data_IF_672253733908
#
_entry.id   IF_672253733908
#
_cell.length_a   1.000
_cell.length_b   1.000
_cell.length_c   1.000
_cell.angle_alpha   90.00
_cell.angle_beta   90.00
_cell.angle_gamma   90.00
#
_symmetry.space_group_name_H-M   'P 1'
#
loop_
_entity.id
_entity.type
_entity.pdbx_description
1 polymer ?
#
# COMPACT_ATOMS: atom_id res chain seq x y z
N UNK A 1 39.24 3.14 35.24
CA UNK A 1 39.10 2.44 33.68
C UNK A 1 37.29 2.63 33.22
N UNK A 2 36.93 3.98 33.26
CA UNK A 2 35.39 3.54 32.59
C UNK A 2 35.10 3.52 30.78
N UNK A 3 34.77 2.01 30.65
CA UNK A 3 35.08 1.69 29.04
C UNK A 3 32.96 2.43 28.58
N UNK A 4 33.53 3.41 27.86
CA UNK A 4 32.02 3.58 27.26
C UNK A 4 31.63 2.65 25.99
N UNK A 5 30.40 2.30 25.96
CA UNK A 5 29.58 1.64 25.13
C UNK A 5 29.22 2.63 24.41
N UNK A 6 29.79 2.99 23.20
CA UNK A 6 29.00 3.75 22.02
C UNK A 6 27.94 2.46 21.62
N UNK A 7 26.85 3.50 21.53
CA UNK A 7 25.91 2.71 21.10
C UNK A 7 25.67 3.53 19.47
N UNK A 8 25.90 2.53 18.40
CA UNK A 8 25.81 2.68 16.87
C UNK A 8 24.17 2.95 16.44
N UNK A 9 23.96 3.83 16.61
CA UNK A 9 22.63 4.46 15.43
C UNK A 9 22.79 3.96 13.70
N UNK A 10 22.18 2.94 13.91
CA UNK A 10 22.06 2.42 12.08
C UNK A 10 21.04 3.09 12.08
N UNK A 11 21.59 4.76 11.34
CA UNK A 11 20.49 5.24 10.28
C UNK A 11 20.45 4.41 8.72
N UNK A 12 19.59 3.97 9.29
CA UNK A 12 19.02 3.55 7.53
C UNK A 12 18.79 4.53 6.60
N UNK A 13 19.88 5.02 5.69
CA UNK A 13 19.70 6.06 4.48
C UNK A 13 18.42 5.41 3.70
N UNK A 14 17.52 5.68 3.51
CA UNK A 14 16.31 5.92 2.70
C UNK A 14 16.99 6.38 1.39
N UNK A 15 17.73 5.79 0.11
CA UNK A 15 18.08 6.27 -1.17
C UNK A 15 16.99 7.27 -0.85
N UNK A 16 17.87 9.12 -1.05
CA UNK A 16 16.73 10.00 -1.92
C UNK A 16 16.77 9.53 -2.98
N UNK A 17 15.43 9.20 -3.44
CA UNK A 17 15.49 9.46 -5.37
C UNK A 17 16.21 10.61 -5.46
N UNK A 18 17.10 10.44 -6.81
CA UNK A 18 17.54 11.55 -7.62
C UNK A 18 16.12 12.38 -7.81
N UNK A 19 16.50 14.17 -8.48
CA UNK A 19 15.22 14.37 -8.40
C UNK A 19 14.57 13.95 -10.20
N UNK A 20 13.35 13.91 -9.16
CA UNK A 20 12.38 13.51 -10.12
C UNK A 20 12.23 13.72 -11.47
N UNK A 21 12.59 13.21 -12.38
CA UNK A 21 11.93 13.10 -13.67
C UNK A 21 10.68 12.99 -13.66
N UNK A 22 9.78 14.03 -14.28
CA UNK A 22 8.19 14.32 -13.71
C UNK A 22 8.13 13.18 -13.98
N UNK A 23 7.15 12.50 -13.21
CA UNK A 23 6.74 11.43 -13.21
C UNK A 23 5.31 11.26 -13.94
N UNK A 24 5.40 10.90 -15.52
CA UNK A 24 4.15 10.62 -16.07
C UNK A 24 3.01 9.76 -14.78
N UNK A 25 2.31 10.94 -14.74
CA UNK A 25 0.96 10.13 -14.32
C UNK A 25 0.48 9.74 -15.06
N UNK A 26 0.19 8.58 -15.54
CA UNK A 26 -0.33 8.33 -16.65
C UNK A 26 -2.11 7.08 -16.25
N UNK A 27 -3.21 8.24 -16.33
CA UNK A 27 -3.91 7.72 -15.99
C UNK A 27 -4.90 6.56 -17.00
N UNK A 28 -5.92 5.64 -16.52
CA UNK A 28 -5.84 4.44 -16.98
C UNK A 28 -7.36 4.16 -16.67
N UNK A 29 -8.13 4.11 -17.62
CA UNK A 29 -9.60 4.11 -17.21
C UNK A 29 -9.56 2.37 -16.37
N UNK A 30 -10.35 2.47 -15.23
CA UNK A 30 -10.35 0.97 -14.69
C UNK A 30 -12.08 0.74 -14.70
N UNK A 31 -12.97 1.53 -15.19
CA UNK A 31 -14.22 1.38 -15.07
C UNK A 31 -14.99 3.05 -15.49
N UNK A 32 -16.01 3.23 -15.65
CA UNK A 32 -16.75 4.49 -16.33
C UNK A 32 -16.58 5.96 -15.68
N UNK A 33 -16.10 5.78 -14.67
CA UNK A 33 -15.71 7.03 -13.34
C UNK A 33 -14.66 6.81 -12.58
N UNK A 34 -14.24 5.81 -12.70
CA UNK A 34 -12.89 4.98 -11.80
C UNK A 34 -11.44 4.93 -12.01
N UNK A 35 -10.26 5.65 -12.54
CA UNK A 35 -9.47 6.08 -12.77
C UNK A 35 -8.08 5.42 -12.23
N UNK A 36 -7.02 4.92 -12.86
CA UNK A 36 -6.08 4.63 -12.14
C UNK A 36 -5.23 5.39 -12.33
N UNK A 37 -4.39 6.32 -11.59
CA UNK A 37 -2.72 7.25 -11.59
C UNK A 37 -1.63 6.12 -11.25
N UNK A 38 -0.95 5.95 -11.99
CA UNK A 38 0.54 5.13 -11.89
C UNK A 38 1.72 5.94 -11.89
N UNK A 39 2.98 5.96 -11.07
CA UNK A 39 3.77 6.58 -10.99
C UNK A 39 3.82 8.09 -9.96
N UNK A 40 4.66 8.37 -9.56
CA UNK A 40 5.15 9.10 -8.54
C UNK A 40 4.58 9.25 -7.19
N UNK A 41 5.61 8.00 -6.66
CA UNK A 41 5.12 6.41 -5.49
C UNK A 41 4.19 5.89 -5.88
N UNK A 42 3.23 5.46 -4.71
CA UNK A 42 2.15 4.82 -4.89
C UNK A 42 1.30 4.33 -6.09
N UNK A 43 0.37 4.08 -6.21
CA UNK A 43 -0.97 3.89 -7.20
C UNK A 43 -1.73 4.84 -6.20
N UNK A 44 -2.40 5.53 -6.70
CA UNK A 44 -3.70 6.21 -6.69
C UNK A 44 -4.94 5.57 -7.65
N UNK A 45 -6.55 5.61 -7.16
CA UNK A 45 -7.35 5.66 -7.70
C UNK A 45 -8.23 6.98 -7.68
N UNK A 46 -8.99 7.23 -8.71
CA UNK A 46 -9.80 8.43 -8.37
C UNK A 46 -10.80 8.01 -8.82
N UNK A 47 -12.10 8.47 -8.24
CA UNK A 47 -13.40 8.31 -8.43
C UNK A 47 -14.02 9.63 -8.73
N UNK A 48 -14.90 9.75 -9.67
CA UNK A 48 -15.59 10.93 -10.28
C UNK A 48 -16.63 10.75 -9.73
N UNK A 49 -17.41 11.70 -9.12
CA UNK A 49 -18.73 11.80 -8.56
C UNK A 49 -19.38 13.64 -8.86
N UNK A 50 -20.46 13.26 -9.12
CA UNK A 50 -21.50 14.39 -8.72
C UNK A 50 -21.42 15.40 -7.51
N UNK A 51 -20.97 14.64 -6.41
CA UNK A 51 -20.39 15.28 -5.00
C UNK A 51 -18.85 15.64 -5.05
N UNK A 52 -18.22 15.59 -6.00
CA UNK A 52 -16.91 15.45 -6.27
C UNK A 52 -16.26 14.42 -6.39
N UNK A 53 -14.86 14.85 -6.13
CA UNK A 53 -13.59 13.61 -6.57
C UNK A 53 -13.27 12.94 -5.13
N UNK A 54 -12.96 11.75 -4.93
CA UNK A 54 -12.54 11.03 -4.15
C UNK A 54 -11.07 10.04 -4.67
N UNK A 55 -10.36 10.69 -3.80
CA UNK A 55 -9.26 9.73 -4.35
C UNK A 55 -8.75 8.42 -3.18
N UNK A 56 -8.33 7.24 -3.54
CA UNK A 56 -7.77 6.82 -3.06
C UNK A 56 -6.29 6.49 -2.73
N UNK A 57 -5.49 6.83 -1.72
CA UNK A 57 -3.97 7.32 -1.43
C UNK A 57 -3.66 8.86 -2.36
N UNK A 58 -2.84 9.56 -2.09
CA UNK A 58 -2.52 10.94 -2.91
C UNK A 58 -1.38 10.78 -3.30
N UNK A 59 -0.48 9.31 -3.25
CA UNK A 59 1.24 9.60 -3.69
C UNK A 59 2.52 10.13 -3.05
N UNK A 60 3.25 10.31 -3.41
CA UNK A 60 4.46 10.98 -2.93
C UNK A 60 4.20 12.71 -2.56
N UNK A 61 5.18 13.18 -1.91
CA UNK A 61 5.08 14.73 -1.71
C UNK A 61 5.82 15.09 -3.22
N UNK A 62 5.02 16.46 -3.12
CA UNK A 62 4.83 17.21 -4.73
C UNK A 62 3.80 16.61 -5.86
N UNK A 63 3.49 15.14 -5.47
CA UNK A 63 2.17 14.83 -6.65
C UNK A 63 0.82 15.49 -6.36
N UNK A 64 0.67 15.94 -5.23
CA UNK A 64 -0.70 16.22 -5.64
C UNK A 64 -1.03 17.79 -6.88
N UNK A 65 -0.47 18.10 -7.08
CA UNK A 65 -0.89 19.26 -7.50
C UNK A 65 -0.61 18.33 -9.38
N UNK A 66 0.24 17.53 -9.50
CA UNK A 66 -0.20 16.13 -10.91
C UNK A 66 -1.39 15.90 -11.18
N UNK A 67 -1.77 15.13 -9.62
CA UNK A 67 -3.23 15.11 -9.43
C UNK A 67 -4.00 15.70 -9.89
N UNK A 68 -4.36 16.70 -9.47
CA UNK A 68 -5.24 17.81 -9.35
C UNK A 68 -5.69 18.04 -10.70
N UNK A 69 -4.08 18.26 -11.48
CA UNK A 69 -4.25 18.84 -13.19
C UNK A 69 -5.08 17.69 -13.82
N UNK A 70 -4.70 16.13 -13.95
CA UNK A 70 -4.95 15.06 -13.99
C UNK A 70 -6.92 14.95 -13.87
N UNK A 71 -7.13 15.12 -12.73
CA UNK A 71 -8.30 15.33 -12.09
C UNK A 71 -9.28 16.43 -12.88
N UNK A 72 -8.80 17.61 -12.92
CA UNK A 72 -9.54 18.73 -13.69
C UNK A 72 -9.38 18.44 -15.23
N UNK A 73 -8.53 17.57 -15.48
CA UNK A 73 -8.79 17.16 -17.29
C UNK A 73 -9.83 16.21 -17.13
N UNK A 74 -10.40 15.73 -16.12
CA UNK A 74 -11.51 14.51 -16.27
C UNK A 74 -12.80 14.96 -15.61
N UNK A 75 -12.94 15.69 -14.69
CA UNK A 75 -13.88 16.36 -14.00
C UNK A 75 -13.77 17.89 -13.93
N UNK A 76 -14.87 18.15 -14.03
CA UNK A 76 -15.26 19.59 -13.12
C UNK A 76 -15.19 19.83 -12.04
N UNK A 77 -15.49 18.90 -11.11
CA UNK A 77 -15.76 18.70 -9.76
C UNK A 77 -14.03 18.29 -8.92
N UNK A 78 -14.18 19.30 -7.64
CA UNK A 78 -13.15 19.22 -7.47
C UNK A 78 -12.89 18.06 -6.17
N UNK A 79 -11.78 18.14 -6.02
CA UNK A 79 -10.76 16.62 -5.41
C UNK A 79 -11.96 17.00 -3.67
N UNK A 80 -12.28 16.51 -3.03
CA UNK A 80 -13.14 16.72 -1.65
C UNK A 80 -12.83 16.07 -0.46
N UNK A 81 -12.37 14.64 -1.25
CA UNK A 81 -11.77 13.75 -0.16
C UNK A 81 -10.50 12.88 -0.55
N UNK A 82 -9.90 12.19 0.66
CA UNK A 82 -9.00 11.44 0.21
C UNK A 82 -9.09 10.33 1.36
N UNK A 83 -9.00 8.68 0.83
CA UNK A 83 -9.14 8.21 1.62
C UNK A 83 -7.26 7.12 1.49
N UNK A 84 -6.94 7.04 2.75
CA UNK A 84 -5.02 6.59 2.83
C UNK A 84 -5.16 4.86 2.52
N UNK A 85 -4.66 4.30 2.33
CA UNK A 85 -4.98 2.52 2.36
C UNK A 85 -3.73 2.17 3.65
N UNK A 86 -3.15 3.25 3.96
CA UNK A 86 -1.78 3.54 4.63
C UNK A 86 -1.11 4.29 5.33
N UNK A 87 0.02 3.82 6.13
CA UNK A 87 0.48 5.67 6.68
C UNK A 87 1.52 6.09 5.44
N UNK A 88 2.12 5.46 4.55
CA UNK A 88 3.66 5.84 3.92
C UNK A 88 3.48 6.75 3.16
N UNK A 89 4.55 7.93 3.10
CA UNK A 89 4.16 9.01 2.51
C UNK A 89 4.47 8.88 1.13
N UNK A 90 4.68 7.81 0.63
CA UNK A 90 4.45 7.53 -1.32
C UNK A 90 3.11 7.44 -1.45
N UNK A 91 1.74 7.13 -0.48
CA UNK A 91 0.46 7.07 -0.61
C UNK A 91 -0.33 8.74 -0.04
N UNK A 92 0.41 8.71 1.02
CA UNK A 92 -0.20 10.39 1.65
C UNK A 92 0.23 11.72 1.49
N UNK A 93 1.70 11.83 0.87
CA UNK A 93 2.32 12.83 1.35
C UNK A 93 1.72 14.01 0.52
N UNK A 94 1.21 13.21 -0.76
CA UNK A 94 1.00 14.25 -2.02
C UNK A 94 -0.68 15.19 -1.51
N UNK A 95 -1.27 14.93 -1.06
CA UNK A 95 -2.40 15.40 0.18
C UNK A 95 -2.23 16.83 0.14
N UNK A 96 -0.74 17.15 0.65
CA UNK A 96 -0.11 18.64 1.09
C UNK A 96 -0.58 19.41 -0.08
N UNK A 97 -0.54 19.56 -1.58
CA UNK A 97 -0.43 20.24 -3.00
C UNK A 97 -1.84 19.62 -3.17
N UNK A 98 -3.29 19.46 -3.03
CA UNK A 98 -4.40 19.56 -3.08
C UNK A 98 -5.71 20.16 -2.38
N UNK A 99 -5.78 21.85 -2.88
CA UNK A 99 -6.42 22.78 -1.81
C UNK A 99 -7.39 22.47 -1.59
N UNK A 100 -8.02 21.58 -2.57
CA UNK A 100 -9.61 21.52 -2.16
C UNK A 100 -10.46 20.62 -1.45
N UNK A 101 -8.89 19.15 -0.86
CA UNK A 101 -9.01 18.25 0.15
C UNK A 101 -9.78 18.74 1.42
N UNK A 102 -10.65 18.22 1.98
CA UNK A 102 -11.43 18.47 3.09
C UNK A 102 -11.64 17.24 3.85
N UNK A 103 -11.74 16.14 3.62
CA UNK A 103 -12.00 15.47 4.12
C UNK A 103 -11.04 14.30 3.82
N UNK A 104 -10.33 13.39 4.88
CA UNK A 104 -9.54 12.15 4.95
C UNK A 104 -9.78 11.04 5.95
N UNK A 105 -9.85 10.16 5.23
CA UNK A 105 -10.82 8.81 5.79
C UNK A 105 -9.04 7.76 5.65
N UNK A 106 -9.57 6.97 6.71
CA UNK A 106 -8.39 5.60 7.10
C UNK A 106 -8.47 5.19 8.06
N UNK A 107 -8.17 4.03 8.46
CA UNK A 107 -8.09 3.53 9.68
C UNK A 107 -7.60 4.26 10.59
N UNK A 108 -7.99 4.04 11.83
CA UNK A 108 -7.27 4.57 13.39
C UNK A 108 -6.06 4.09 13.26
N UNK A 109 -5.32 3.13 13.34
CA UNK A 109 -4.10 2.46 12.98
C UNK A 109 -3.03 3.41 12.29
N UNK A 110 -3.77 3.38 10.97
CA UNK A 110 -2.88 5.09 10.41
C UNK A 110 -3.14 5.93 10.61
N UNK A 111 -3.71 6.67 11.37
CA UNK A 111 -3.55 7.76 11.67
C UNK A 111 -2.99 8.09 12.90
N UNK A 112 -2.63 7.53 14.01
CA UNK A 112 -1.99 7.06 14.71
C UNK A 112 -0.45 6.79 14.76
N UNK A 113 -0.70 6.15 13.55
CA UNK A 113 1.15 6.09 12.86
C UNK A 113 1.31 7.82 12.11
N UNK A 114 0.69 8.01 10.98
CA UNK A 114 0.86 9.04 10.79
C UNK A 114 1.03 10.29 11.64
N UNK A 115 -0.15 10.07 12.66
CA UNK A 115 0.43 11.32 14.38
C UNK A 115 2.06 11.53 14.88
N UNK A 116 2.99 10.04 14.89
CA UNK A 116 4.54 10.18 14.93
C UNK A 116 5.33 10.64 14.02
N UNK A 117 4.44 11.08 12.46
CA UNK A 117 5.61 11.34 11.35
C UNK A 117 5.56 12.73 11.83
N UNK A 118 7.16 13.18 11.92
CA UNK A 118 7.32 14.40 11.19
C UNK A 118 6.66 15.27 9.93
N UNK A 119 6.68 14.44 8.90
CA UNK A 119 5.83 15.03 7.73
C UNK A 119 4.66 15.74 8.02
N UNK A 120 3.76 14.91 9.38
CA UNK A 120 2.39 15.55 9.56
C UNK A 120 2.43 16.90 10.35
N UNK A 121 3.65 16.73 11.39
CA UNK A 121 3.84 17.77 12.65
C UNK A 121 3.08 19.35 12.56
N UNK A 122 2.88 20.10 13.01
CA UNK A 122 2.53 21.61 12.92
C UNK A 122 1.59 21.63 12.07
N UNK A 123 1.96 22.65 11.20
CA UNK A 123 0.94 23.10 10.53
C UNK A 123 0.28 22.07 9.11
N UNK A 124 0.91 21.07 9.20
CA UNK A 124 0.60 19.40 8.20
C UNK A 124 -0.27 18.37 8.62
N UNK A 125 -0.61 18.57 9.88
CA UNK A 125 -1.38 17.94 10.87
C UNK A 125 -2.96 18.20 10.30
N UNK A 126 -3.43 18.89 9.80
CA UNK A 126 -4.58 19.20 9.11
C UNK A 126 -4.42 17.68 7.76
N UNK A 127 -3.84 17.63 7.44
CA UNK A 127 -4.00 16.75 6.66
C UNK A 127 -3.66 14.97 7.03
N UNK A 128 -4.02 15.07 8.62
CA UNK A 128 -4.11 13.50 9.11
C UNK A 128 -5.36 13.22 9.12
N UNK A 129 -5.90 12.11 9.01
CA UNK A 129 -7.42 11.47 9.10
C UNK A 129 -7.90 11.99 10.15
N UNK A 130 -9.33 12.72 9.39
CA UNK A 130 -10.15 12.95 9.87
C UNK A 130 -11.11 12.41 10.41
N UNK A 131 -11.28 11.73 9.99
CA UNK A 131 -12.85 10.41 10.05
C UNK A 131 -11.87 9.05 10.39
N UNK A 132 -11.86 8.18 11.07
CA UNK A 132 -11.74 7.08 11.17
C UNK A 132 -12.48 6.02 11.16
N UNK A 133 -12.28 4.65 10.97
CA UNK A 133 -12.66 3.31 11.38
C UNK A 133 -11.74 2.29 11.99
N UNK A 134 -12.65 1.06 12.68
CA UNK A 134 -11.73 0.28 13.23
C UNK A 134 -11.63 -1.22 12.13
N UNK A 135 -12.72 -1.64 11.89
CA UNK A 135 -13.09 -2.72 11.13
C UNK A 135 -13.74 -2.66 9.61
N UNK A 136 -14.78 -2.20 9.51
CA UNK A 136 -15.31 -1.13 8.21
C UNK A 136 -16.02 0.01 8.28
N UNK A 137 -16.14 0.89 7.41
CA UNK A 137 -16.52 2.02 6.48
C UNK A 137 -17.64 1.78 4.58
N UNK A 138 -18.09 2.25 5.00
CA UNK A 138 -18.59 2.48 3.46
C UNK A 138 -19.03 3.94 3.08
N UNK A 139 -18.66 4.59 2.20
CA UNK A 139 -19.00 5.62 1.38
C UNK A 139 -19.67 5.45 -0.59
N UNK A 140 -20.49 6.70 -0.49
CA UNK A 140 -21.04 7.02 -1.08
C UNK A 140 -22.12 5.66 -1.44
N UNK A 141 -23.24 5.41 -2.74
CA UNK A 141 -23.88 4.39 -2.78
C UNK A 141 -24.13 4.12 -4.07
N UNK A 142 -24.65 3.22 -4.64
CA UNK A 142 -25.06 2.24 -5.89
C UNK A 142 -23.48 2.07 -6.42
N UNK A 143 -23.33 2.53 -7.65
CA UNK A 143 -22.52 2.08 -8.28
C UNK A 143 -21.25 2.71 -7.99
N UNK A 144 -21.47 3.89 -7.21
CA UNK A 144 -20.12 5.11 -6.79
C UNK A 144 -19.68 4.58 -5.30
N UNK A 145 -20.69 3.35 -4.80
CA UNK A 145 -20.61 3.35 -3.26
C UNK A 145 -18.87 2.28 -3.63
N UNK A 146 -18.31 2.47 -2.35
CA UNK A 146 -16.76 2.11 -1.85
C UNK A 146 -16.98 1.70 -0.72
N UNK A 147 -17.02 0.15 -0.69
CA UNK A 147 -16.09 -0.09 0.87
C UNK A 147 -14.90 -0.30 1.54
N UNK A 148 -14.45 0.10 2.06
CA UNK A 148 -13.10 0.24 3.07
C UNK A 148 -13.40 -1.07 3.86
N UNK A 149 -12.34 -2.11 4.40
CA UNK A 149 -12.26 -3.15 5.47
C UNK A 149 -10.99 -3.22 5.24
N UNK A 150 -10.80 -3.32 6.95
CA UNK A 150 -9.44 -3.76 7.57
C UNK A 150 -9.56 -5.41 7.84
N UNK A 151 -8.53 -5.98 7.95
CA UNK A 151 -8.09 -7.41 7.93
C UNK A 151 -7.55 -7.83 8.79
N UNK A 152 -6.35 -7.11 9.27
CA UNK A 152 -5.51 -7.25 10.17
C UNK A 152 -4.25 -6.50 9.86
N UNK A 153 -3.32 -7.11 10.46
CA UNK A 153 -1.79 -6.38 10.15
C UNK A 153 -1.70 -7.09 9.66
N UNK A 154 -0.56 -6.47 8.34
CA UNK A 154 0.58 -7.16 7.67
C UNK A 154 1.90 -6.11 7.00
N UNK A 155 1.50 -4.86 6.02
CA UNK A 155 2.60 -4.27 5.35
C UNK A 155 2.74 -3.51 6.84
N UNK A 156 1.30 -2.75 7.05
CA UNK A 156 1.70 -2.03 8.73
C UNK A 156 0.29 -2.69 9.28
N UNK A 157 0.02 -2.01 10.89
CA UNK A 157 -0.99 -2.44 11.36
C UNK A 157 -2.45 -1.71 10.88
N UNK A 158 -2.03 -0.89 9.86
CA UNK A 158 -3.19 0.00 9.53
C UNK A 158 -3.85 -0.05 8.00
N UNK A 159 -3.35 -0.71 7.11
CA UNK A 159 -3.61 -1.63 5.69
C UNK A 159 -5.09 -1.80 5.60
N UNK A 160 -5.97 -0.99 4.56
CA UNK A 160 -7.02 -1.50 4.61
C UNK A 160 -6.82 -1.84 3.07
N UNK A 161 -8.51 -2.43 2.86
CA UNK A 161 -9.20 -2.92 1.25
C UNK A 161 -9.99 -1.74 0.80
N UNK A 162 -9.93 -1.19 -0.33
CA UNK A 162 -11.11 -0.49 -0.86
C UNK A 162 -11.43 -1.32 -1.85
N UNK A 163 -12.69 -1.71 -1.57
CA UNK A 163 -13.54 -2.17 -3.11
C UNK A 163 -14.81 -1.59 -3.37
N UNK A 164 -14.58 -1.11 -4.83
CA UNK A 164 -15.68 -0.77 -5.14
C UNK A 164 -16.97 -1.73 -6.23
N UNK A 165 -17.65 -2.16 -5.27
CA UNK A 165 -18.58 -3.40 -5.93
C UNK A 165 -19.09 -3.48 -7.29
N UNK A 166 -19.98 -1.99 -7.20
CA UNK A 166 -20.14 -1.41 -8.82
C UNK A 166 -19.52 -1.35 -9.82
N UNK A 167 -17.66 -1.31 -9.79
CA UNK A 167 -16.97 -1.25 -10.73
C UNK A 167 -16.11 -2.28 -10.71
N UNK A 168 -16.82 -3.61 -9.86
CA UNK A 168 -16.23 -4.74 -9.56
C UNK A 168 -14.13 -4.87 -9.54
N UNK A 169 -13.85 -3.92 -9.05
CA UNK A 169 -12.44 -3.78 -8.57
C UNK A 169 -12.31 -3.37 -7.15
N UNK A 170 -11.05 -3.86 -6.91
CA UNK A 170 -10.80 -3.91 -5.55
C UNK A 170 -9.05 -3.04 -5.42
N UNK A 171 -8.74 -2.52 -4.51
CA UNK A 171 -6.93 -1.54 -4.30
C UNK A 171 -7.22 -1.82 -2.95
N UNK A 172 -5.61 -2.34 -3.34
CA UNK A 172 -5.08 -2.99 -1.90
C UNK A 172 -4.43 -2.67 -1.14
N UNK A 173 -3.74 -1.15 -1.96
CA UNK A 173 -2.44 -0.32 -1.29
C UNK A 173 -1.55 -2.02 -1.50
N UNK A 174 -0.74 -1.87 0.06
CA UNK A 174 0.81 -2.18 0.05
C UNK A 174 0.31 -3.74 0.96
N UNK A 175 -0.68 -3.96 2.08
CA UNK A 175 -1.49 -5.06 1.31
C UNK A 175 -1.14 -6.54 0.08
N UNK A 176 -0.97 -5.70 -1.15
CA UNK A 176 -0.59 -6.25 -2.46
C UNK A 176 -0.24 -4.99 -3.13
N UNK A 177 1.45 -4.97 -3.16
CA UNK A 177 2.40 -4.46 -3.53
C UNK A 177 2.50 -4.86 -5.09
N UNK A 178 2.61 -5.65 -5.64
CA UNK A 178 2.96 -6.49 -6.51
C UNK A 178 3.03 -8.01 -6.61
N UNK A 179 3.99 -8.27 -7.44
CA UNK A 179 4.35 -9.90 -7.43
C UNK A 179 6.00 -9.43 -6.93
N UNK A 180 5.98 -9.10 -5.74
CA UNK A 180 7.53 -9.08 -5.13
C UNK A 180 7.17 -9.30 -3.59
N UNK A 181 8.50 -9.70 -3.02
CA UNK A 181 8.44 -9.49 -1.48
C UNK A 181 7.87 -8.58 -0.24
N UNK A 182 7.40 -9.14 0.24
CA UNK A 182 6.51 -7.62 1.15
C UNK A 182 7.42 -7.28 2.22
N UNK A 183 7.30 -5.60 2.03
CA UNK A 183 8.05 -4.87 2.94
C UNK A 183 6.81 -4.66 4.13
N UNK A 184 7.71 -5.19 5.02
CA UNK A 184 7.09 -5.13 6.38
C UNK A 184 7.34 -4.25 7.24
N UNK A 185 7.15 -3.13 7.57
CA UNK A 185 7.29 -2.12 7.99
C UNK A 185 6.63 -1.98 9.67
N UNK A 186 7.61 -3.34 10.96
CA UNK A 186 7.74 -3.33 12.14
C UNK A 186 7.66 -2.09 13.02
N UNK A 187 7.70 -0.84 12.34
CA UNK A 187 7.70 0.39 13.34
C UNK A 187 6.15 1.13 13.09
N UNK A 188 5.42 0.82 12.42
CA UNK A 188 4.15 0.79 12.27
C UNK A 188 3.24 -0.26 12.26
N UNK A 189 3.89 -1.02 13.34
CA UNK A 189 3.21 -2.54 13.17
C UNK A 189 2.88 -3.36 12.35
N UNK A 190 3.41 -3.06 11.52
CA UNK A 190 3.64 -4.38 10.16
C UNK A 190 4.21 -5.85 11.09
N UNK A 191 3.48 -7.07 10.50
CA UNK A 191 3.67 -8.19 10.81
C UNK A 191 3.66 -9.22 9.51
N UNK A 192 4.92 -10.32 9.53
CA UNK A 192 4.69 -10.87 8.52
C UNK A 192 4.62 -12.25 8.79
N UNK A 193 4.29 -12.27 9.86
CA UNK A 193 3.52 -13.58 10.35
C UNK A 193 2.07 -13.73 10.15
N UNK A 194 1.22 -12.68 10.59
CA UNK A 194 -0.29 -12.06 9.96
C UNK A 194 -0.17 -11.69 8.67
N UNK A 195 0.81 -11.50 8.24
CA UNK A 195 0.44 -11.03 6.83
C UNK A 195 -0.40 -12.12 5.92
N UNK A 196 -0.39 -13.75 5.70
CA UNK A 196 -1.11 -15.08 5.23
C UNK A 196 -2.14 -14.94 5.68
N UNK A 197 -2.54 -14.36 7.14
CA UNK A 197 -4.00 -14.67 7.71
C UNK A 197 -4.61 -13.34 7.31
N UNK A 198 -3.94 -12.37 7.28
CA UNK A 198 -4.62 -11.55 6.82
C UNK A 198 -4.98 -11.19 5.40
N UNK A 199 -4.59 -11.55 4.65
CA UNK A 199 -4.98 -11.82 3.11
C UNK A 199 -6.26 -13.00 2.75
N UNK A 200 -5.82 -14.26 4.03
CA UNK A 200 -6.74 -14.89 3.76
C UNK A 200 -8.19 -14.69 4.19
N UNK A 201 -8.08 -13.59 4.87
CA UNK A 201 -9.83 -12.37 5.36
C UNK A 201 -9.81 -12.01 4.11
N UNK A 202 -8.95 -11.45 3.34
CA UNK A 202 -9.60 -10.13 2.76
C UNK A 202 -9.84 -11.10 1.46
N UNK A 203 -9.49 -12.23 0.68
CA UNK A 203 -9.85 -12.68 -0.16
C UNK A 203 -11.69 -13.14 -0.29
N UNK A 204 -12.29 -13.62 0.79
CA UNK A 204 -13.62 -14.23 0.10
C UNK A 204 -14.53 -12.33 0.31
N UNK A 205 -14.04 -11.79 0.84
CA UNK A 205 -14.90 -10.18 0.81
C UNK A 205 -14.47 -9.54 -0.93
N UNK A 206 -13.76 -10.41 -1.64
CA UNK A 206 -13.29 -9.64 -2.55
C UNK A 206 -14.47 -10.18 -4.00
N UNK A 207 -15.37 -11.36 -3.55
CA UNK A 207 -15.80 -12.22 -4.64
C UNK A 207 -16.89 -11.35 -5.62
N UNK A 208 -16.89 -12.12 -6.89
CA UNK A 208 -17.24 -10.67 -7.93
C UNK A 208 -16.51 -9.73 -8.51
N UNK A 209 -15.45 -9.37 -7.35
CA UNK A 209 -14.67 -8.53 -8.12
C UNK A 209 -13.83 -9.01 -9.38
N UNK A 210 -13.47 -8.37 -10.14
CA UNK A 210 -12.69 -9.07 -11.81
C UNK A 210 -10.95 -8.03 -11.43
N UNK A 211 -11.03 -6.98 -10.99
CA UNK A 211 -9.71 -6.58 -10.99
C UNK A 211 -9.51 -6.07 -9.57
N UNK A 212 -7.93 -6.56 -9.77
CA UNK A 212 -7.63 -6.49 -8.00
C UNK A 212 -6.25 -5.19 -8.72
N UNK A 213 -6.21 -3.70 -7.93
CA UNK A 213 -5.60 -3.13 -8.28
C UNK A 213 -4.30 -2.75 -7.12
N UNK A 214 -3.21 -3.10 -7.63
CA UNK A 214 -2.03 -3.59 -6.05
C UNK A 214 -1.25 -1.82 -5.76
N UNK A 215 -0.39 -1.59 -4.73
CA UNK A 215 -0.38 -0.46 -4.27
C UNK A 215 0.89 0.39 -5.06
N UNK A 216 1.59 -0.82 -6.03
CA UNK A 216 2.54 -0.53 -6.82
C UNK A 216 3.00 -1.03 -8.57
N UNK A 217 3.10 -2.27 -8.32
CA UNK A 217 3.46 -2.39 -9.71
C UNK A 217 1.90 -2.70 -10.72
N UNK A 218 1.73 -2.37 -11.84
CA UNK A 218 1.12 -2.35 -12.85
C UNK A 218 1.65 -2.54 -13.85
N UNK A 219 0.99 -2.88 -14.80
CA UNK A 219 1.47 -3.57 -16.41
C UNK A 219 1.52 -2.75 -16.71
N UNK A 220 2.74 -2.13 -17.23
CA UNK A 220 2.90 -1.08 -18.72
C UNK A 220 1.74 -1.08 -19.65
N UNK A 221 1.20 -0.01 -20.27
CA UNK A 221 0.65 0.48 -21.35
C UNK A 221 0.98 -0.31 -22.67
N UNK A 222 0.32 -1.29 -23.28
CA UNK A 222 0.97 -1.90 -24.43
C UNK A 222 1.61 -3.35 -24.38
N UNK A 223 1.85 -3.14 -22.75
CA UNK A 223 2.65 -4.59 -22.72
C UNK A 223 1.88 -5.97 -23.23
N UNK A 224 2.63 -6.66 -23.58
CA UNK A 224 1.94 -8.04 -24.49
C UNK A 224 0.83 -8.79 -22.73
N UNK A 225 1.78 -8.46 -22.02
CA UNK A 225 0.80 -9.10 -20.28
C UNK A 225 -0.36 -8.03 -20.18
N UNK A 226 -0.62 -7.01 -20.86
CA UNK A 226 -1.98 -5.78 -20.44
C UNK A 226 -3.04 -6.26 -20.51
N UNK A 227 -3.03 -7.14 -19.36
CA UNK A 227 -4.23 -8.02 -18.54
C UNK A 227 -4.08 -7.20 -17.30
N UNK A 228 -5.30 -6.58 -16.61
CA UNK A 228 -5.63 -6.43 -15.46
C UNK A 228 -5.11 -7.38 -14.23
N UNK A 229 -4.29 -6.96 -13.24
CA UNK A 229 -4.06 -7.92 -11.98
C UNK A 229 -5.51 -8.32 -11.58
N UNK A 230 -5.47 -9.72 -11.33
CA UNK A 230 -6.78 -10.77 -11.11
C UNK A 230 -7.24 -11.22 -10.22
N UNK A 231 -7.98 -11.34 -9.08
CA UNK A 231 -7.92 -12.34 -8.27
C UNK A 231 -7.44 -13.81 -7.96
N UNK A 232 -6.73 -14.53 -9.22
CA UNK A 232 -6.23 -15.05 -9.20
C UNK A 232 -4.53 -15.13 -9.13
N UNK A 233 -4.11 -13.67 -9.70
CA UNK A 233 -2.70 -13.38 -9.34
C UNK A 233 -2.64 -13.15 -7.52
N UNK A 234 -3.91 -12.48 -6.90
CA UNK A 234 -4.05 -12.03 -5.40
C UNK A 234 -3.99 -13.65 -5.10
N UNK A 235 -4.68 -14.69 -5.27
CA UNK A 235 -4.27 -15.94 -4.26
C UNK A 235 -3.36 -16.39 -4.43
N UNK A 236 -2.29 -16.65 -5.77
CA UNK A 236 -0.78 -16.65 -5.63
C UNK A 236 0.04 -15.47 -5.14
N UNK A 237 -0.10 -14.49 -5.02
CA UNK A 237 0.87 -13.63 -3.54
C UNK A 237 0.91 -14.18 -2.33
N UNK A 238 -0.58 -14.80 -1.95
CA UNK A 238 -1.36 -15.24 -0.82
C UNK A 238 -0.58 -16.60 -0.23
N UNK A 239 -0.29 -17.56 -1.39
CA UNK A 239 0.51 -18.49 -1.95
C UNK A 239 1.68 -17.95 -1.37
N UNK A 240 2.21 -17.20 -2.30
CA UNK A 240 3.71 -16.71 -1.49
C UNK A 240 4.04 -16.39 -0.73
N UNK A 241 2.92 -15.37 0.06
CA UNK A 241 3.62 -15.31 1.34
C UNK A 241 3.46 -16.37 2.68
N UNK A 242 2.76 -17.10 2.44
CA UNK A 242 2.55 -17.99 3.25
C UNK A 242 3.60 -18.89 3.11
N UNK A 243 4.21 -19.53 1.99
CA UNK A 243 5.45 -20.14 1.55
C UNK A 243 6.81 -19.48 2.02
N UNK A 244 7.09 -18.25 2.47
CA UNK A 244 7.59 -17.39 2.44
C UNK A 244 7.88 -17.46 4.06
N UNK A 245 6.79 -17.24 4.71
CA UNK A 245 6.63 -17.48 6.24
C UNK A 245 7.19 -18.50 6.34
N UNK A 246 6.56 -19.80 6.11
CA UNK A 246 6.92 -21.40 6.63
C UNK A 246 8.35 -21.43 6.38
N UNK A 247 8.75 -21.05 5.30
CA UNK A 247 10.39 -21.14 4.75
C UNK A 247 11.12 -20.40 5.61
N UNK A 248 10.84 -19.30 6.37
CA UNK A 248 11.56 -18.32 7.65
C UNK A 248 11.45 -19.11 8.99
N UNK A 249 10.16 -19.83 9.19
CA UNK A 249 9.83 -20.03 10.53
C UNK A 249 10.58 -21.56 10.57
N UNK A 250 10.79 -22.40 9.14
CA UNK A 250 11.62 -23.50 9.75
C UNK A 250 13.16 -23.39 9.74
N UNK A 251 13.73 -21.84 9.18
CA UNK A 251 15.07 -21.86 9.16
C UNK A 251 15.81 -21.33 10.84
N UNK A 252 14.47 -20.60 11.37
CA UNK A 252 14.32 -19.88 12.14
C UNK A 252 14.80 -21.00 13.81
N UNK A 253 13.85 -22.39 13.87
CA UNK A 253 13.27 -23.60 14.54
C UNK A 253 15.04 -23.95 14.05
N UNK A 254 15.53 -24.14 12.92
CA UNK A 254 16.84 -25.16 12.61
C UNK A 254 17.97 -23.83 13.48
N UNK A 255 17.70 -22.71 14.09
CA UNK A 255 18.91 -22.57 14.57
C UNK A 255 19.61 -21.49 13.50
N UNK A 256 19.21 -20.94 12.15
CA UNK A 256 19.53 -20.34 11.40
C UNK A 256 19.42 -18.82 11.83
N UNK A 257 20.87 -17.64 11.77
CA UNK A 257 20.52 -16.72 11.58
C UNK A 257 19.66 -16.10 10.11
N UNK A 258 19.29 -14.96 10.37
CA UNK A 258 18.11 -14.22 9.28
C UNK A 258 18.93 -14.54 8.27
N UNK A 259 20.42 -13.85 7.97
CA UNK A 259 21.25 -14.04 6.58
C UNK A 259 21.12 -15.13 6.12
N UNK A 260 21.42 -16.12 7.18
CA UNK A 260 21.59 -17.70 6.69
C UNK A 260 20.51 -17.71 5.99
N UNK A 261 19.56 -17.83 6.87
CA UNK A 261 17.75 -17.89 6.08
C UNK A 261 17.68 -17.48 4.62
N UNK A 262 17.80 -16.14 4.47
CA UNK A 262 17.78 -15.33 3.46
C UNK A 262 18.33 -16.10 2.03
N UNK A 263 19.61 -16.27 2.66
CA UNK A 263 20.32 -17.13 1.60
C UNK A 263 20.16 -18.40 1.02
N UNK A 264 19.53 -19.02 2.06
CA UNK A 264 18.79 -20.08 1.75
C UNK A 264 17.91 -20.81 1.20
N UNK A 265 16.91 -19.51 1.08
CA UNK A 265 15.32 -19.72 0.55
C UNK A 265 15.44 -20.15 -0.99
N UNK A 266 14.50 -21.35 -1.12
CA UNK A 266 14.84 -21.36 -2.61
C UNK A 266 13.23 -20.97 -3.61
N UNK A 267 12.48 -20.03 -3.06
CA UNK A 267 11.41 -19.28 -3.25
C UNK A 267 11.87 -19.22 -4.84
N UNK A 268 12.59 -18.87 -5.73
CA UNK A 268 13.08 -18.33 -6.44
C UNK A 268 12.59 -18.97 -7.64
N UNK A 269 12.79 -20.43 -7.67
CA UNK A 269 12.23 -21.81 -7.89
C UNK A 269 10.93 -21.88 -8.85
N UNK A 270 10.09 -21.68 -7.21
CA UNK A 270 8.53 -21.30 -7.65
C UNK A 270 7.98 -20.39 -7.75
N UNK A 271 8.64 -19.24 -8.18
CA UNK A 271 7.79 -17.61 -8.42
C UNK A 271 9.11 -17.10 -9.22
N UNK A 272 9.33 -17.21 -10.17
CA UNK A 272 10.28 -16.83 -10.82
C UNK A 272 9.72 -15.67 -11.71
N UNK A 273 8.36 -15.47 -11.56
CA UNK A 273 7.71 -13.88 -11.87
C UNK A 273 8.33 -12.89 -10.90
N UNK A 274 8.68 -13.29 -9.93
CA UNK A 274 8.59 -12.08 -8.73
C UNK A 274 9.70 -11.45 -8.57
N UNK A 275 9.85 -10.21 -8.17
CA UNK A 275 10.94 -10.04 -7.46
C UNK A 275 11.25 -9.93 -6.18
N UNK A 276 12.35 -10.30 -5.93
CA UNK A 276 13.26 -10.84 -4.38
C UNK A 276 14.20 -9.33 -3.77
N UNK A 277 14.03 -8.28 -4.54
CA UNK A 277 14.71 -7.15 -3.91
C UNK A 277 14.13 -7.27 -2.32
N UNK A 278 14.54 -6.87 -1.47
CA UNK A 278 14.82 -6.77 -0.26
C UNK A 278 14.25 -7.92 0.94
N UNK A 279 14.23 -9.06 0.11
CA UNK A 279 14.23 -10.62 1.13
C UNK A 279 15.10 -10.92 2.26
N UNK A 280 16.00 -10.37 2.66
CA UNK A 280 16.73 -10.05 3.78
C UNK A 280 16.41 -9.50 4.57
N UNK A 281 15.60 -7.93 4.31
CA UNK A 281 15.00 -7.05 5.01
C UNK A 281 13.47 -8.05 5.44
N UNK A 282 13.09 -8.81 4.98
CA UNK A 282 11.62 -9.26 4.67
C UNK A 282 11.78 -10.01 6.15
N UNK A 283 12.74 -11.48 5.59
CA UNK A 283 13.45 -12.09 6.60
C UNK A 283 13.69 -11.80 7.98
N UNK A 284 14.49 -10.73 8.30
CA UNK A 284 14.82 -9.95 9.42
C UNK A 284 13.44 -9.47 10.14
N UNK A 285 12.41 -9.05 9.24
CA UNK A 285 11.18 -8.80 10.02
C UNK A 285 10.40 -9.57 10.59
N UNK A 286 9.87 -10.74 9.46
CA UNK A 286 9.72 -12.03 10.35
C UNK A 286 10.53 -12.93 11.21
N UNK A 287 11.74 -12.83 11.71
CA UNK A 287 12.41 -13.13 12.45
C UNK A 287 12.32 -11.99 13.58
N UNK A 288 11.90 -10.84 14.13
CA UNK A 288 11.64 -9.86 14.79
C UNK A 288 10.16 -10.15 15.28
N UNK A 289 9.46 -11.09 14.68
CA UNK A 289 8.14 -11.75 14.85
C UNK A 289 8.04 -13.02 15.40
N UNK A 290 9.07 -13.49 15.31
CA UNK A 290 9.48 -14.49 15.90
C UNK A 290 10.12 -14.75 17.43
N UNK A 291 10.74 -13.55 18.24
CA UNK A 291 11.52 -13.49 19.23
C UNK A 291 9.89 -12.73 20.75
#
# INVERSE_FOLDING_TARGET
MIRYAVAGVVVLAFAQAAPADRVRTQSMGVSDNLYLMSGGGGNSLMMTADSGVILVDTKAAGQGRTISEVASGISDQPITTAIYTHAHLDHTAGSKDIPTLRRIIAHENTKTNMARMDAFAGPSARFLPDTTFADRMTIGEGIDRADLYYFGAAHTNGDIVVVFPGKRAAYLGDLFPGKMVPVIDGANGGSGLAWPQTLAKAIPALQGIGRIIPGHAVPPPGSPLGRWVTPADLQEYASFTRDLVAAVQDAFKSGKTPDEAAASLTLRDRYPAYNFDGLTAAVRAIYADLK
#
